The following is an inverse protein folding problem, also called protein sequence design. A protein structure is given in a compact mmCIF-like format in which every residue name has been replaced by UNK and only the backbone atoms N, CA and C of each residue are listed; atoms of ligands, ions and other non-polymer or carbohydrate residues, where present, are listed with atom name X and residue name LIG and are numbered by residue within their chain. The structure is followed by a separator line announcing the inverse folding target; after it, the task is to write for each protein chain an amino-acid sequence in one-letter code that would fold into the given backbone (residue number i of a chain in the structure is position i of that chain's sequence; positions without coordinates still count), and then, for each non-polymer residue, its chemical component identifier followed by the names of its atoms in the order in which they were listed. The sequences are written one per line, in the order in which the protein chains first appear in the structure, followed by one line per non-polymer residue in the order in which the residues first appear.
data_IF_238148659808
#
_entry.id   IF_238148659808
#
_cell.length_a   1.000
_cell.length_b   1.000
_cell.length_c   1.000
_cell.angle_alpha   90.00
_cell.angle_beta   90.00
_cell.angle_gamma   90.00
#
_symmetry.space_group_name_H-M   'P 1'
#
loop_
_entity.id
_entity.type
_entity.pdbx_description
1 polymer ?
#
# COMPACT_ATOMS: atom_id res chain seq x y z
N UNK A 1 12.85 24.73 10.54
CA UNK A 1 12.71 23.45 11.11
C UNK A 1 14.58 23.41 11.72
N UNK A 2 14.47 23.11 12.87
CA UNK A 2 15.43 22.57 13.68
C UNK A 2 16.49 21.20 13.84
N UNK A 3 17.65 21.31 13.76
CA UNK A 3 18.47 19.63 14.00
C UNK A 3 17.60 19.24 14.75
N UNK A 4 16.80 19.22 16.10
CA UNK A 4 16.39 18.47 16.69
C UNK A 4 15.00 17.96 16.19
N UNK A 5 14.60 19.06 15.10
CA UNK A 5 13.36 18.35 14.96
C UNK A 5 13.67 17.02 13.65
N UNK A 6 14.90 17.44 13.23
CA UNK A 6 15.09 16.02 12.01
C UNK A 6 15.77 14.65 13.05
N UNK A 7 16.25 14.67 13.62
CA UNK A 7 16.67 14.26 14.82
C UNK A 7 15.04 13.07 15.29
N UNK A 8 13.99 13.95 15.67
CA UNK A 8 12.78 13.27 15.97
C UNK A 8 12.41 12.56 14.80
N UNK A 9 12.37 13.08 13.71
CA UNK A 9 12.40 13.03 12.38
C UNK A 9 12.67 11.41 11.53
N UNK A 10 14.07 11.23 11.67
CA UNK A 10 15.20 10.62 11.59
C UNK A 10 14.36 9.17 12.44
N UNK A 11 14.41 9.50 13.95
CA UNK A 11 14.19 8.39 14.72
C UNK A 11 12.60 7.90 14.30
N UNK A 12 11.76 8.81 14.11
CA UNK A 12 10.28 7.96 13.74
C UNK A 12 10.10 7.18 12.62
N UNK A 13 11.56 7.97 11.23
CA UNK A 13 11.72 6.73 10.02
C UNK A 13 12.18 5.96 9.92
N UNK A 14 13.19 5.25 11.03
CA UNK A 14 14.42 4.04 11.34
C UNK A 14 12.77 3.35 12.06
N UNK A 15 12.09 3.37 12.76
CA UNK A 15 10.96 2.86 13.75
C UNK A 15 9.75 2.55 11.94
N UNK A 16 9.59 3.47 11.51
CA UNK A 16 8.27 3.25 10.14
C UNK A 16 8.71 1.57 9.30
N UNK A 17 8.70 1.02 9.60
CA UNK A 17 8.27 -0.17 9.27
C UNK A 17 7.43 -0.83 8.14
N UNK A 18 6.50 0.06 7.55
CA UNK A 18 5.27 -0.34 7.17
C UNK A 18 5.44 0.96 5.55
N UNK A 19 4.75 0.33 4.45
CA UNK A 19 5.17 1.14 3.53
C UNK A 19 3.92 0.53 2.19
N UNK A 20 2.98 1.67 1.82
CA UNK A 20 1.80 1.15 0.66
C UNK A 20 2.60 0.18 -0.11
N UNK A 21 1.98 -0.88 -0.55
CA UNK A 21 2.87 -1.63 -2.06
C UNK A 21 2.38 -0.79 -3.08
N UNK A 22 3.32 -1.55 -4.29
CA UNK A 22 3.71 -0.59 -5.19
C UNK A 22 2.88 -0.66 -5.63
N UNK A 23 1.79 -1.76 -6.21
CA UNK A 23 0.58 -1.97 -6.91
C UNK A 23 -0.57 -2.95 -5.77
N UNK A 24 -1.70 -2.04 -5.38
CA UNK A 24 -2.56 -2.18 -4.50
C UNK A 24 -3.48 -2.68 -5.53
N UNK A 25 -3.94 -4.23 -5.58
CA UNK A 25 -5.17 -4.96 -5.84
C UNK A 25 -6.01 -5.22 -5.54
N UNK A 26 -5.85 -5.22 -4.09
CA UNK A 26 -7.03 -5.33 -3.11
C UNK A 26 -6.63 -4.86 -2.11
N UNK A 27 -8.36 -4.70 -0.98
CA UNK A 27 -7.89 -4.18 0.15
C UNK A 27 -8.54 -5.40 1.17
N UNK A 28 -8.11 -5.16 2.16
CA UNK A 28 -8.65 -5.85 3.17
C UNK A 28 -9.14 -5.45 4.33
N UNK A 29 -9.81 -6.09 5.51
CA UNK A 29 -10.77 -5.75 6.06
C UNK A 29 -10.34 -4.18 7.15
N UNK A 30 -10.73 -2.86 6.88
CA UNK A 30 -10.29 -1.69 7.42
C UNK A 30 -9.19 -1.10 6.66
N UNK A 31 -8.66 -1.53 5.67
CA UNK A 31 -8.09 -1.00 5.02
C UNK A 31 -8.79 0.32 4.14
N UNK A 32 -8.30 1.14 3.50
CA UNK A 32 -8.80 2.75 2.81
C UNK A 32 -7.78 2.55 1.88
N UNK A 33 -8.11 2.93 0.62
CA UNK A 33 -7.57 3.13 -0.65
C UNK A 33 -7.38 4.89 -0.17
N UNK A 34 -6.32 5.53 -0.41
CA UNK A 34 -6.32 7.03 -0.84
C UNK A 34 -5.74 7.18 -1.83
N UNK A 35 -6.60 7.86 -2.60
CA UNK A 35 -5.70 8.05 -4.05
C UNK A 35 -5.93 9.77 -4.65
N UNK A 36 -5.61 10.06 -5.54
CA UNK A 36 -5.88 11.62 -6.32
C UNK A 36 -6.46 11.19 -7.60
N UNK A 37 -7.58 12.20 -7.61
CA UNK A 37 -8.88 12.20 -8.47
C UNK A 37 -8.95 13.62 -8.99
N UNK A 38 -9.61 14.43 -9.96
CA UNK A 38 -10.04 15.64 -10.90
C UNK A 38 -10.97 16.41 -9.24
N UNK A 39 -11.45 17.65 -9.72
CA UNK A 39 -12.14 18.15 -8.66
C UNK A 39 -13.20 17.90 -8.88
N UNK A 40 -13.56 17.39 -9.81
CA UNK A 40 -14.83 16.52 -10.36
C UNK A 40 -15.54 15.42 -9.65
N UNK A 41 -14.32 14.48 -9.34
CA UNK A 41 -14.34 13.47 -8.88
C UNK A 41 -14.91 12.46 -10.24
N UNK A 42 -14.56 12.63 -11.15
CA UNK A 42 -14.44 11.65 -12.85
C UNK A 42 -14.20 10.14 -12.58
N UNK A 43 -12.93 9.54 -11.78
CA UNK A 43 -12.90 8.59 -11.42
C UNK A 43 -12.68 7.62 -12.58
N UNK A 44 -12.46 7.88 -13.46
CA UNK A 44 -12.25 7.44 -14.63
C UNK A 44 -10.89 6.50 -15.61
N UNK A 45 -10.16 6.94 -14.75
CA UNK A 45 -8.37 6.28 -15.29
C UNK A 45 -8.01 6.28 -13.70
N UNK A 46 -6.35 5.05 -14.26
CA UNK A 46 -5.42 5.09 -13.39
C UNK A 46 -6.16 4.78 -11.85
N UNK A 47 -5.53 5.24 -10.57
CA UNK A 47 -5.74 4.61 -9.06
C UNK A 47 -6.95 5.03 -8.82
N UNK A 48 -7.56 6.25 -10.02
CA UNK A 48 -9.05 6.72 -9.68
C UNK A 48 -10.28 6.06 -10.00
N UNK A 49 -9.99 5.33 -11.07
CA UNK A 49 -10.89 3.90 -11.82
C UNK A 49 -10.51 2.88 -11.07
N UNK A 50 -9.24 2.50 -10.64
CA UNK A 50 -9.06 1.14 -9.60
C UNK A 50 -10.18 1.55 -8.27
N UNK A 51 -10.10 2.97 -7.54
CA UNK A 51 -10.84 3.09 -6.85
C UNK A 51 -12.36 2.78 -6.87
N UNK A 52 -12.92 3.49 -7.72
CA UNK A 52 -14.40 3.47 -7.92
C UNK A 52 -14.62 1.91 -8.47
N UNK A 53 -14.02 1.16 -9.31
CA UNK A 53 -14.48 0.02 -10.01
C UNK A 53 -14.02 -1.21 -8.62
N UNK A 54 -13.04 -0.79 -7.77
CA UNK A 54 -12.93 -2.07 -6.77
C UNK A 54 -13.17 -1.23 -5.31
N UNK A 55 -13.25 -0.21 -5.16
CA UNK A 55 -12.83 -0.15 -3.76
C UNK A 55 -14.22 1.11 -2.77
N UNK A 56 -15.14 1.24 -4.38
CA UNK A 56 -16.21 1.71 -3.89
C UNK A 56 -16.32 3.50 -3.92
N UNK A 57 -15.21 3.33 -4.35
CA UNK A 57 -15.37 5.34 -4.76
C UNK A 57 -16.40 6.01 -5.24
N UNK A 58 -16.99 6.76 -5.17
CA UNK A 58 -18.13 7.20 -5.56
C UNK A 58 -17.93 8.48 -6.55
N UNK A 59 -18.46 8.24 -7.67
CA UNK A 59 -18.24 9.38 -8.85
C UNK A 59 -18.66 10.53 -7.76
N UNK A 60 -18.19 11.38 -8.86
CA UNK A 60 -18.49 12.95 -8.22
C UNK A 60 -18.16 13.34 -6.76
N UNK A 61 -17.18 12.67 -6.25
CA UNK A 61 -16.51 13.02 -4.97
C UNK A 61 -15.22 13.03 -5.07
N UNK A 62 -14.81 14.64 -5.20
CA UNK A 62 -13.36 14.62 -5.44
C UNK A 62 -12.49 14.79 -4.17
N UNK A 63 -12.91 14.57 -3.01
CA UNK A 63 -11.94 14.70 -1.40
C UNK A 63 -12.78 14.03 -0.24
N UNK A 64 -12.31 13.50 -0.13
CA UNK A 64 -12.99 12.49 1.69
C UNK A 64 -13.26 11.48 1.24
N UNK A 65 -14.06 10.89 2.12
CA UNK A 65 -14.16 8.96 1.95
C UNK A 65 -15.47 8.76 1.85
N UNK A 66 -15.33 7.79 0.63
CA UNK A 66 -16.27 7.06 0.43
C UNK A 66 -15.83 6.24 -0.38
N UNK A 67 -16.81 4.33 -0.02
CA UNK A 67 -16.53 2.98 -0.38
C UNK A 67 -15.92 2.15 0.88
N UNK A 68 -14.63 1.79 0.25
CA UNK A 68 -13.57 1.58 0.88
C UNK A 68 -11.99 2.42 0.66
N UNK A 69 -12.77 3.71 -0.11
CA UNK A 69 -11.61 4.63 -0.47
C UNK A 69 -11.30 6.53 0.16
N UNK A 70 -10.71 6.69 0.02
CA UNK A 70 -10.60 8.45 0.35
C UNK A 70 -9.73 8.89 -0.80
N UNK A 71 -10.51 9.88 -1.33
CA UNK A 71 -10.24 10.70 -2.58
C UNK A 71 -9.35 12.23 -1.95
N UNK A 72 -8.46 12.50 -2.83
CA UNK A 72 -7.79 14.09 -2.62
C UNK A 72 -7.62 14.70 -4.04
N UNK A 73 -8.22 15.67 -4.39
CA UNK A 73 -7.95 16.60 -5.11
C UNK A 73 -6.43 17.02 -6.20
N UNK A 74 -6.04 16.22 -7.04
CA UNK A 74 -5.19 16.40 -7.22
C UNK A 74 -5.21 17.02 -8.98
N UNK A 75 -6.03 16.88 -9.70
CA UNK A 75 -6.09 17.83 -10.96
C UNK A 75 -6.87 18.84 -11.29
N UNK A 76 -6.43 20.00 -11.75
CA UNK A 76 -7.70 21.41 -11.52
C UNK A 76 -6.92 21.68 -10.24
N UNK A 77 -6.25 21.68 -9.42
CA UNK A 77 -5.91 22.30 -8.13
C UNK A 77 -4.66 22.70 -7.91
N UNK A 78 -4.19 23.80 -7.21
CA UNK A 78 -3.19 24.10 -7.09
C UNK A 78 -2.24 23.10 -5.80
N UNK A 79 -0.89 23.29 -5.62
CA UNK A 79 -0.43 22.52 -4.60
C UNK A 79 -0.91 22.99 -3.44
N UNK A 80 -1.03 24.11 -3.06
CA UNK A 80 -1.60 25.10 -1.56
C UNK A 80 -3.16 24.01 -1.71
N UNK A 81 -4.32 23.75 -2.68
CA UNK A 81 -5.59 23.52 -1.76
C UNK A 81 -5.10 22.03 -2.02
N UNK A 82 -4.11 21.16 -2.71
CA UNK A 82 -3.80 19.60 -2.26
C UNK A 82 -3.31 19.86 -1.05
N UNK A 83 -2.23 20.61 -0.75
CA UNK A 83 -1.92 20.73 0.97
C UNK A 83 -3.00 20.94 1.73
N UNK A 84 -4.03 21.90 1.79
CA UNK A 84 -4.84 22.16 2.43
C UNK A 84 -5.78 20.73 2.56
N UNK A 85 -6.41 19.50 1.22
CA UNK A 85 -6.76 18.57 1.31
C UNK A 85 -5.85 17.26 2.48
N UNK A 86 -4.81 17.75 2.17
CA UNK A 86 -3.38 16.25 2.70
C UNK A 86 -3.89 16.72 4.06
N UNK A 87 -4.37 17.73 4.70
CA UNK A 87 -4.57 18.14 5.99
C UNK A 87 -5.87 17.88 7.11
N UNK A 88 -6.80 17.76 5.69
CA UNK A 88 -7.89 17.39 6.48
C UNK A 88 -8.00 15.86 6.32
N UNK A 89 -7.27 14.91 5.07
CA UNK A 89 -7.26 13.68 5.29
C UNK A 89 -5.92 13.39 6.65
N UNK A 90 -5.01 13.50 7.19
CA UNK A 90 -4.55 13.63 8.19
C UNK A 90 -5.13 13.72 9.68
N UNK A 91 -6.01 14.83 9.40
CA UNK A 91 -7.10 14.91 11.15
C UNK A 91 -8.07 13.69 10.97
N UNK A 92 -8.59 13.60 9.66
CA UNK A 92 -9.43 12.17 9.55
C UNK A 92 -8.76 10.97 9.92
N UNK A 93 -7.45 10.87 9.80
CA UNK A 93 -6.58 9.56 9.83
C UNK A 93 -6.16 8.95 11.35
N UNK A 94 -6.65 10.32 12.37
CA UNK A 94 -5.82 11.19 13.40
C UNK A 94 -7.34 10.06 14.18
N UNK A 95 -8.54 10.99 13.83
CA UNK A 95 -9.90 10.25 14.36
C UNK A 95 -9.96 8.93 13.95
N UNK A 96 -9.86 8.29 13.06
CA UNK A 96 -10.13 6.64 12.30
C UNK A 96 -9.31 5.80 12.92
N UNK A 97 -8.58 5.81 14.34
CA UNK A 97 -7.46 4.82 14.46
C UNK A 97 -7.49 3.34 13.95
N UNK A 98 -8.75 2.76 13.96
CA UNK A 98 -9.08 1.48 13.67
C UNK A 98 -9.63 0.90 12.12
N UNK A 99 -8.98 1.99 11.06
CA UNK A 99 -9.01 2.24 9.84
C UNK A 99 -7.11 2.44 9.46
N UNK A 100 -6.58 1.61 8.30
CA UNK A 100 -5.43 1.56 7.88
C UNK A 100 -5.27 2.27 6.77
N UNK A 101 -4.54 3.03 6.29
CA UNK A 101 -4.81 4.02 5.31
C UNK A 101 -3.59 3.64 4.53
N UNK A 102 -4.14 3.42 3.20
CA UNK A 102 -2.89 3.06 1.93
C UNK A 102 -2.92 4.03 0.89
N UNK A 103 -1.77 5.33 1.10
CA UNK A 103 -1.78 6.10 0.23
C UNK A 103 -0.77 5.85 -0.58
N UNK A 104 -1.21 6.24 -1.65
CA UNK A 104 -0.63 5.88 -3.12
C UNK A 104 0.37 7.30 -3.62
N UNK A 105 1.16 7.05 -4.45
CA UNK A 105 1.72 8.69 -4.85
C UNK A 105 0.58 10.08 -5.36
N UNK A 106 0.37 10.48 -4.14
CA UNK A 106 -1.08 10.97 -4.64
C UNK A 106 0.12 12.66 -5.73
N UNK A 107 -1.23 12.62 -7.07
CA UNK A 107 -0.80 13.91 -7.79
C UNK A 107 0.18 13.41 -8.61
N UNK A 108 1.12 12.19 -8.55
CA UNK A 108 2.76 12.08 -8.89
C UNK A 108 2.64 11.29 -10.31
N UNK A 109 1.34 11.04 -10.65
CA UNK A 109 0.79 10.51 -12.20
C UNK A 109 0.39 11.36 -13.45
N UNK A 110 -1.02 11.10 -13.15
CA UNK A 110 -1.78 11.98 -14.24
C UNK A 110 -1.52 13.48 -14.07
N UNK A 111 -1.26 13.99 -13.21
CA UNK A 111 -1.35 15.27 -12.35
C UNK A 111 -0.34 15.85 -12.54
N UNK A 112 0.87 15.49 -12.82
CA UNK A 112 2.17 15.58 -13.08
C UNK A 112 2.68 16.40 -12.41
N UNK A 113 2.58 16.23 -11.06
CA UNK A 113 2.82 16.74 -9.83
C UNK A 113 4.43 15.67 -9.56
N UNK A 114 5.35 16.39 -9.22
CA UNK A 114 6.57 15.79 -8.54
C UNK A 114 6.50 15.37 -7.05
N UNK A 115 6.96 14.68 -6.51
CA UNK A 115 6.24 13.66 -5.14
C UNK A 115 7.75 14.61 -4.38
N UNK A 116 8.86 15.24 -4.97
CA UNK A 116 9.11 16.32 -3.70
C UNK A 116 8.66 17.47 -3.13
N UNK A 117 7.09 18.15 -4.33
CA UNK A 117 6.15 18.75 -3.82
C UNK A 117 5.26 18.25 -3.11
N UNK A 118 4.91 17.31 -3.33
CA UNK A 118 3.39 16.41 -2.65
C UNK A 118 4.31 16.23 -1.28
N UNK A 119 4.81 15.34 -0.88
CA UNK A 119 5.70 14.65 0.18
C UNK A 119 5.62 15.36 1.05
N UNK A 120 6.50 16.77 1.02
CA UNK A 120 6.41 17.89 2.73
C UNK A 120 4.78 17.74 3.04
N UNK A 121 3.74 17.49 2.60
CA UNK A 121 2.64 17.75 3.28
C UNK A 121 2.21 16.47 4.27
N UNK A 122 2.74 15.66 3.52
CA UNK A 122 2.28 14.18 4.31
C UNK A 122 3.31 13.69 5.61
N UNK A 123 4.31 14.63 6.67
CA UNK A 123 4.86 14.92 7.28
C UNK A 123 4.22 14.48 8.73
N UNK A 124 2.91 14.78 8.90
CA UNK A 124 2.10 14.78 9.97
C UNK A 124 1.94 13.41 10.23
N UNK A 125 1.60 12.56 8.89
CA UNK A 125 1.17 11.35 8.60
C UNK A 125 2.64 10.25 8.77
N UNK A 126 3.72 10.64 9.12
CA UNK A 126 4.96 9.61 9.59
C UNK A 126 4.11 9.16 10.59
N UNK A 127 3.63 9.99 11.91
CA UNK A 127 3.69 9.55 13.05
C UNK A 127 2.30 8.95 13.59
N UNK A 128 1.64 8.78 12.45
CA UNK A 128 0.46 7.94 12.60
C UNK A 128 0.80 6.26 12.11
N UNK A 129 0.43 5.48 13.07
CA UNK A 129 0.65 3.58 12.84
C UNK A 129 -0.24 3.42 11.71
N UNK A 130 -1.20 4.27 11.71
CA UNK A 130 -2.41 3.29 10.78
C UNK A 130 -2.12 4.37 9.72
N UNK A 131 -0.95 5.17 8.98
CA UNK A 131 -1.14 5.62 7.85
C UNK A 131 0.34 4.80 7.13
N UNK A 132 0.06 3.98 5.99
CA UNK A 132 1.13 3.78 4.98
C UNK A 132 1.43 4.75 4.02
N UNK A 133 2.94 5.44 3.98
CA UNK A 133 2.73 6.00 2.70
C UNK A 133 3.97 5.54 1.54
N UNK A 134 3.55 5.93 0.62
CA UNK A 134 4.45 5.01 -0.55
C UNK A 134 5.87 5.41 -0.32
N UNK A 135 6.70 4.41 -0.73
CA UNK A 135 8.33 4.60 -1.01
C UNK A 135 8.99 5.77 -1.05
N UNK A 136 8.50 6.24 -2.30
CA UNK A 136 8.81 7.20 -2.75
C UNK A 136 8.16 8.34 -1.32
N UNK A 137 7.59 8.44 -0.90
CA UNK A 137 7.71 9.37 -0.45
C UNK A 137 8.41 9.52 1.22
N UNK A 138 8.94 8.09 1.59
CA UNK A 138 9.77 7.69 2.68
C UNK A 138 11.33 8.28 2.75
N UNK A 139 10.92 7.80 1.05
CA UNK A 139 12.81 8.01 0.84
C UNK A 139 12.84 9.92 0.61
N UNK A 140 11.92 10.09 -0.03
CA UNK A 140 12.29 11.43 -0.20
C UNK A 140 12.38 12.15 1.48
N UNK A 141 12.05 11.75 2.77
CA UNK A 141 12.32 12.47 3.86
C UNK A 141 13.25 11.56 5.04
N UNK A 142 13.44 10.52 4.28
CA UNK A 142 15.27 9.86 4.78
C UNK A 142 16.43 11.01 4.12
N UNK A 143 16.18 11.21 2.68
CA UNK A 143 17.25 11.93 1.79
C UNK A 143 17.42 13.33 3.18
N UNK A 144 15.87 14.04 3.48
CA UNK A 144 15.89 15.20 3.80
C UNK A 144 16.60 15.29 5.46
N UNK A 145 16.30 14.15 5.61
CA UNK A 145 17.00 13.92 7.26
C UNK A 145 18.35 14.03 6.90
N UNK A 146 19.09 12.63 6.32
CA UNK A 146 20.52 12.84 6.07
C UNK A 146 21.40 14.02 5.80
N UNK A 147 20.62 14.76 4.93
CA UNK A 147 21.41 15.96 4.26
C UNK A 147 21.33 17.12 5.41
N UNK A 148 20.37 17.19 6.34
CA UNK A 148 20.17 17.93 7.24
C UNK A 148 21.09 17.90 8.72
N UNK A 149 21.32 16.58 9.17
CA UNK A 149 21.77 15.84 10.04
C UNK A 149 23.44 16.12 9.88
N UNK A 150 23.37 16.57 8.44
CA UNK A 150 24.78 16.11 7.95
C UNK A 150 25.96 14.65 7.93
N UNK A 151 24.93 13.56 8.29
CA UNK A 151 24.77 11.96 8.66
C UNK A 151 26.13 11.64 7.16
N UNK A 152 26.81 11.31 7.28
CA UNK A 152 27.97 10.45 6.54
C UNK A 152 26.90 9.02 5.96
N UNK A 153 26.86 9.23 4.50
CA UNK A 153 26.53 8.34 3.74
C UNK A 153 27.25 7.08 4.14
N UNK A 154 27.56 6.14 5.55
CA UNK A 154 28.20 4.78 4.75
C UNK A 154 27.77 4.23 4.28
N UNK A 155 28.37 2.98 3.18
CA UNK A 155 28.02 2.43 2.44
C UNK A 155 27.34 1.31 3.36
N UNK A 156 26.31 1.38 3.70
CA UNK A 156 25.05 0.86 4.29
C UNK A 156 23.73 0.92 3.21
N UNK A 157 24.14 0.73 2.08
CA UNK A 157 23.13 0.63 1.06
C UNK A 157 22.43 -1.07 1.29
N UNK A 158 21.97 -1.50 1.99
CA UNK A 158 21.44 -2.72 2.87
C UNK A 158 20.80 -1.60 3.78
N UNK A 159 20.31 -1.00 3.80
CA UNK A 159 18.70 -0.45 4.57
C UNK A 159 18.02 -1.13 3.57
N UNK A 160 17.63 -2.38 4.12
CA UNK A 160 16.89 -3.50 3.72
C UNK A 160 16.02 -3.42 4.93
N UNK A 161 15.65 -2.04 5.29
CA UNK A 161 14.53 -2.34 6.04
C UNK A 161 13.52 -3.05 5.64
N UNK A 162 13.60 -4.18 6.03
CA UNK A 162 12.50 -5.58 5.81
C UNK A 162 10.87 -5.01 5.93
N UNK A 163 10.50 -4.62 4.84
CA UNK A 163 9.50 -4.17 5.04
C UNK A 163 8.52 -5.58 5.76
N UNK A 164 7.88 -5.41 6.99
CA UNK A 164 7.00 -6.39 7.67
C UNK A 164 5.79 -6.37 6.52
N UNK A 165 5.92 -7.59 5.81
CA UNK A 165 5.20 -7.70 4.67
C UNK A 165 4.48 -8.63 5.48
N UNK A 166 3.93 -8.86 6.83
CA UNK A 166 2.82 -9.99 7.62
C UNK A 166 1.66 -8.39 7.30
N UNK A 167 1.92 -7.37 7.54
CA UNK A 167 0.95 -6.50 7.41
C UNK A 167 0.58 -6.40 6.20
N UNK A 168 0.81 -7.07 5.50
CA UNK A 168 0.66 -6.90 3.98
C UNK A 168 -0.36 -8.60 3.43
N UNK A 169 0.15 -9.84 5.03
CA UNK A 169 -0.63 -10.91 4.62
C UNK A 169 -2.42 -10.99 5.45
N UNK A 170 -3.38 -11.67 5.28
CA UNK A 170 -4.11 -12.15 6.45
C UNK A 170 -3.40 -12.54 7.25
N UNK A 171 -3.87 -12.34 8.94
CA UNK A 171 -2.98 -13.10 9.86
C UNK A 171 -3.36 -14.48 9.96
N UNK A 172 -4.39 -15.24 8.86
CA UNK A 172 -4.89 -16.47 9.01
C UNK A 172 -4.32 -17.32 8.48
N UNK A 173 -3.09 -16.59 7.51
CA UNK A 173 -1.88 -17.22 6.32
C UNK A 173 -0.71 -17.18 7.13
N UNK A 174 -0.33 -16.58 7.96
CA UNK A 174 0.96 -16.19 8.73
C UNK A 174 1.80 -17.28 8.96
N UNK A 175 0.94 -18.17 9.73
CA UNK A 175 1.79 -19.59 9.93
C UNK A 175 2.34 -20.25 8.55
N UNK A 176 1.61 -20.02 7.55
CA UNK A 176 2.39 -20.34 6.38
C UNK A 176 3.54 -19.54 5.95
N UNK A 177 3.64 -18.27 6.04
CA UNK A 177 4.69 -17.34 6.00
C UNK A 177 6.00 -17.29 6.60
N UNK A 178 5.42 -17.38 7.42
CA UNK A 178 6.83 -18.35 9.00
C UNK A 178 7.51 -19.50 8.49
N UNK A 179 6.85 -20.43 7.73
CA UNK A 179 7.20 -21.66 7.10
C UNK A 179 7.94 -21.51 6.24
N UNK A 180 7.45 -20.79 5.30
CA UNK A 180 8.16 -20.39 3.90
C UNK A 180 9.49 -19.71 4.07
N UNK A 181 9.34 -18.55 5.02
CA UNK A 181 10.93 -17.94 5.17
C UNK A 181 11.92 -18.86 6.35
N UNK A 182 11.52 -19.87 6.89
CA UNK A 182 11.97 -20.46 7.49
C UNK A 182 12.76 -21.62 6.65
N UNK A 183 12.49 -21.94 4.97
CA UNK A 183 12.52 -22.43 4.93
C UNK A 183 13.13 -22.13 3.59
N UNK A 184 13.21 -20.63 3.29
CA UNK A 184 13.63 -20.09 2.15
C UNK A 184 12.84 -20.08 0.54
N UNK A 185 11.89 -20.32 0.86
CA UNK A 185 10.77 -20.49 -0.20
C UNK A 185 9.95 -19.11 -0.66
N UNK A 186 10.29 -18.77 -2.15
CA UNK A 186 9.77 -17.59 -2.34
C UNK A 186 8.08 -17.54 -2.23
N UNK A 187 8.19 -16.13 -2.11
CA UNK A 187 6.90 -15.89 -1.57
C UNK A 187 6.32 -13.89 -2.66
N UNK A 188 5.32 -13.70 -2.94
CA UNK A 188 4.99 -12.32 -2.77
C UNK A 188 5.10 -11.65 -1.85
N UNK A 189 6.01 -10.20 -1.67
CA UNK A 189 5.99 -9.33 -0.83
C UNK A 189 4.77 -8.40 -0.91
N UNK A 190 4.16 -8.63 -2.38
CA UNK A 190 3.24 -7.02 -2.09
C UNK A 190 2.16 -7.57 -1.36
N UNK A 191 1.48 -8.45 -1.05
CA UNK A 191 0.26 -9.15 -0.19
C UNK A 191 -0.90 -9.38 -1.63
N UNK A 192 -1.15 -10.64 -0.67
CA UNK A 192 -1.89 -11.27 -2.40
C UNK A 192 -1.27 -11.55 -3.38
N UNK A 193 -2.05 -12.11 -4.14
CA UNK A 193 -2.22 -13.00 -5.74
C UNK A 193 -2.97 -12.74 -6.69
N UNK A 194 -2.54 -12.37 -7.64
CA UNK A 194 -2.92 -11.96 -8.99
C UNK A 194 -3.16 -12.89 -10.58
N UNK A 195 -3.69 -13.77 -10.52
CA UNK A 195 -3.66 -14.62 -11.87
C UNK A 195 -4.03 -13.42 -13.24
N UNK A 196 -3.61 -13.21 -13.68
CA UNK A 196 -3.54 -12.52 -15.37
C UNK A 196 -3.53 -12.96 -16.96
N UNK A 197 -4.33 -12.47 -17.26
CA UNK A 197 -4.76 -13.44 -18.81
C UNK A 197 -3.55 -12.62 -19.58
N UNK A 198 -3.87 -12.95 -20.85
CA UNK A 198 -3.08 -12.69 -21.94
C UNK A 198 -2.41 -11.53 -22.52
N UNK A 199 -3.97 -10.85 -21.86
CA UNK A 199 -4.07 -9.01 -21.79
C UNK A 199 -3.71 -8.04 -20.85
N UNK A 200 -2.76 -8.79 -19.53
CA UNK A 200 -2.66 -8.52 -18.26
C UNK A 200 -3.90 -8.29 -17.54
N UNK A 201 -5.35 -8.77 -17.93
CA UNK A 201 -6.43 -8.38 -17.12
C UNK A 201 -6.21 -9.56 -16.37
N UNK A 202 -6.43 -9.06 -14.93
CA UNK A 202 -6.91 -9.90 -13.94
C UNK A 202 -8.41 -10.61 -13.94
N UNK A 203 -7.84 -12.06 -13.46
CA UNK A 203 -8.91 -13.31 -13.87
C UNK A 203 -9.46 -14.31 -12.80
N UNK A 204 -8.10 -14.15 -11.85
CA UNK A 204 -8.47 -14.66 -10.35
C UNK A 204 -7.58 -13.67 -9.29
N UNK A 205 -7.80 -14.21 -8.09
CA UNK A 205 -7.36 -13.45 -6.77
C UNK A 205 -7.66 -14.23 -5.57
N UNK A 206 -6.44 -14.47 -4.78
CA UNK A 206 -6.09 -15.09 -3.54
C UNK A 206 -5.73 -14.13 -2.53
N UNK A 207 -5.82 -14.73 -1.25
CA UNK A 207 -4.48 -13.92 -0.28
C UNK A 207 -3.51 -14.40 -0.37
N UNK A 208 -2.66 -15.25 -0.60
CA UNK A 208 -1.29 -16.29 -0.47
C UNK A 208 -1.22 -17.24 -1.85
N UNK A 209 -0.09 -16.95 -2.03
CA UNK A 209 0.25 -17.80 -3.68
C UNK A 209 2.05 -18.65 -3.52
N UNK A 210 1.99 -19.64 -3.48
CA UNK A 210 2.99 -20.07 -3.39
C UNK A 210 3.77 -20.75 -4.80
N UNK A 211 3.89 -19.88 -5.63
CA UNK A 211 4.13 -20.11 -7.17
C UNK A 211 4.90 -21.45 -7.66
N UNK A 212 5.82 -21.32 -6.84
CA UNK A 212 7.08 -22.97 -7.15
C UNK A 212 6.21 -24.23 -6.67
N UNK A 213 5.26 -24.23 -6.02
CA UNK A 213 4.38 -25.62 -5.82
C UNK A 213 2.91 -25.20 -6.48
N UNK A 214 2.54 -24.10 -6.84
CA UNK A 214 1.19 -23.84 -7.84
C UNK A 214 0.26 -23.99 -6.85
N UNK A 215 0.59 -23.77 -5.28
CA UNK A 215 -0.68 -23.95 -4.10
C UNK A 215 -1.09 -22.54 -4.34
N UNK A 216 -2.34 -22.19 -3.62
CA UNK A 216 -3.16 -20.68 -3.30
C UNK A 216 -3.70 -21.08 -1.87
N UNK A 217 -3.93 -20.46 -1.59
CA UNK A 217 -4.41 -20.10 0.23
C UNK A 217 -6.06 -18.77 0.07
N UNK A 218 -7.09 -19.35 0.19
CA UNK A 218 -8.11 -18.66 0.51
C UNK A 218 -8.59 -17.46 -1.03
N UNK A 219 -8.86 -17.81 -2.29
CA UNK A 219 -8.81 -17.29 -3.15
C UNK A 219 -10.10 -16.45 -2.48
N UNK A 220 -10.39 -15.63 -3.47
CA UNK A 220 -11.05 -14.02 -2.90
C UNK A 220 -12.64 -14.13 -3.17
N UNK A 221 -12.83 -15.38 -4.09
CA UNK A 221 -14.26 -15.72 -4.40
C UNK A 221 -14.14 -16.66 -5.47
N UNK A 222 -15.94 -17.21 -5.13
CA UNK A 222 -16.00 -19.14 -5.95
C UNK A 222 -15.18 -18.71 -7.75
N UNK A 223 -15.57 -17.55 -8.56
CA UNK A 223 -15.18 -17.50 -9.76
C UNK A 223 -13.19 -17.58 -9.69
N UNK A 224 -12.77 -17.23 -9.00
CA UNK A 224 -11.48 -16.82 -8.36
C UNK A 224 -11.23 -18.39 -8.21
N UNK A 225 -11.52 -18.85 -7.24
CA UNK A 225 -11.62 -20.58 -7.16
C UNK A 225 -11.76 -21.31 -8.17
N UNK A 226 -12.57 -21.33 -9.17
CA UNK A 226 -12.83 -22.30 -10.03
C UNK A 226 -11.56 -21.71 -11.52
N UNK A 227 -11.41 -20.26 -11.84
CA UNK A 227 -10.25 -19.77 -12.16
C UNK A 227 -9.06 -20.15 -12.21
N UNK A 228 -8.29 -20.43 -10.57
CA UNK A 228 -7.19 -21.23 -10.64
C UNK A 228 -7.47 -22.40 -10.57
N UNK A 229 -8.26 -23.56 -10.33
CA UNK A 229 -8.42 -24.71 -10.36
C UNK A 229 -8.12 -24.87 -12.13
N UNK A 230 -8.72 -24.00 -12.70
CA UNK A 230 -8.76 -24.26 -14.24
C UNK A 230 -7.02 -23.96 -14.61
N UNK A 231 -6.35 -23.00 -14.37
CA UNK A 231 -5.08 -23.08 -14.25
C UNK A 231 -4.00 -23.78 -13.42
N UNK A 232 -4.62 -24.98 -13.09
CA UNK A 232 -3.44 -25.85 -12.16
C UNK A 232 -3.09 -26.03 -10.37
N UNK A 233 -3.40 -24.05 -10.45
CA UNK A 233 -3.19 -24.14 -9.15
C UNK A 233 -3.83 -25.13 -8.12
N UNK A 234 -3.44 -25.49 -6.77
CA UNK A 234 -4.30 -26.83 -6.15
C UNK A 234 -4.73 -25.53 -4.86
N UNK A 235 -5.79 -25.65 -4.39
CA UNK A 235 -6.29 -24.65 -3.55
C UNK A 235 -5.81 -25.09 -2.04
N UNK A 236 -5.34 -25.04 -0.75
CA UNK A 236 -5.31 -25.75 0.04
C UNK A 236 -5.52 -24.52 1.42
N UNK A 237 -5.93 -25.25 2.31
CA UNK A 237 -5.95 -24.53 4.10
C UNK A 237 -5.01 -24.60 4.48
N UNK A 238 -4.44 -23.62 5.10
CA UNK A 238 -3.35 -23.81 6.24
C UNK A 238 -2.82 -24.49 7.05
N UNK A 239 -4.02 -25.56 7.49
CA UNK A 239 -3.48 -26.43 8.13
C UNK A 239 -3.28 -28.15 7.34
N UNK A 240 -3.87 -28.05 6.27
CA UNK A 240 -3.43 -28.78 5.37
C UNK A 240 -2.25 -28.98 4.71
N UNK A 241 -1.58 -27.35 3.94
CA UNK A 241 -0.32 -27.16 3.75
C UNK A 241 0.42 -27.47 4.95
N UNK A 242 0.58 -27.36 5.54
CA UNK A 242 1.20 -27.22 7.11
C UNK A 242 1.49 -29.02 7.27
N UNK A 243 0.41 -29.79 7.23
CA UNK A 243 0.36 -31.10 7.94
C UNK A 243 1.06 -31.83 6.48
N UNK A 244 0.74 -31.45 5.68
CA UNK A 244 2.22 -32.13 4.40
C UNK A 244 3.45 -31.43 4.28
N UNK A 245 4.21 -30.89 5.12
CA UNK A 245 5.33 -30.34 5.43
C UNK A 245 6.27 -30.95 6.54
N UNK A 246 4.83 -31.82 7.44
CA UNK A 246 5.37 -32.32 8.28
C UNK A 246 5.80 -33.81 8.20
#
# INVERSE_FOLDING_TARGET
MTEAYYKLLYDVLRAYNRCTPSKVVRLRHKQIFVFGTDANGSQRYGAAGLAAKNFGAQIGVGNGRTGDSYALPTMGCTLEELGASILQFEQYARENKGLTFLVTPIGCGHAGFKYEQVAPYFRGCIALDNVMLPEQFLCFFRKECIEKLHIKETNSANNNQEVDYYLLYDESVHPVLKYLEAHSIPFSKDGGFSLVDENDNVIAEAELCIESEKIVFYPNDQNSEKALVAAGYTIMSVNEYLTSKF
#
